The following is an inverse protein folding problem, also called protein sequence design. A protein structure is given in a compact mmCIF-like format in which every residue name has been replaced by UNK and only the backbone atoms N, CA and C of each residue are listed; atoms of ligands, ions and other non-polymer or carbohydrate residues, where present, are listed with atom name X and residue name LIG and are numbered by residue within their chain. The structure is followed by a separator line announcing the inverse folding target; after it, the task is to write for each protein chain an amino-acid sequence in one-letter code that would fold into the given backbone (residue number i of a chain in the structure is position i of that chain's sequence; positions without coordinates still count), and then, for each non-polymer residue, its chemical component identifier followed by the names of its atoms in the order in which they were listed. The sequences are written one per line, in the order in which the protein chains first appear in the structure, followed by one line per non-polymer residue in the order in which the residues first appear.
data_IF_099244950936
#
_entry.id   IF_099244950936
#
_cell.length_a   1.000
_cell.length_b   1.000
_cell.length_c   1.000
_cell.angle_alpha   90.00
_cell.angle_beta   90.00
_cell.angle_gamma   90.00
#
_symmetry.space_group_name_H-M   'P 1'
#
loop_
_entity.id
_entity.type
_entity.pdbx_description
1 polymer ?
#
# COMPACT_ATOMS: atom_id res chain seq x y z
N UNK A 1 -41.05 -22.81 -12.70
CA UNK A 1 -40.09 -23.89 -12.09
C UNK A 1 -38.97 -23.50 -10.44
N UNK A 2 -39.73 -24.35 -9.98
CA UNK A 2 -38.87 -24.37 -8.55
C UNK A 2 -37.64 -25.08 -8.53
N UNK A 3 -36.37 -24.50 -8.82
CA UNK A 3 -35.25 -25.23 -8.48
C UNK A 3 -34.60 -25.37 -7.29
N UNK A 4 -34.87 -26.46 -7.06
CA UNK A 4 -34.14 -27.19 -5.78
C UNK A 4 -32.82 -27.07 -5.73
N UNK A 5 -31.82 -26.12 -5.10
CA UNK A 5 -30.39 -26.50 -4.79
C UNK A 5 -30.21 -26.92 -3.61
N UNK A 6 -29.42 -28.35 -3.59
CA UNK A 6 -28.95 -29.11 -2.77
C UNK A 6 -28.07 -27.85 -1.96
N UNK A 7 -27.97 -27.46 -0.41
CA UNK A 7 -27.21 -27.27 0.04
C UNK A 7 -25.72 -27.48 0.35
N UNK A 8 -25.50 -29.17 0.00
CA UNK A 8 -24.24 -29.53 -0.22
C UNK A 8 -23.75 -28.92 -1.56
N UNK A 9 -24.48 -28.22 -2.47
CA UNK A 9 -23.16 -27.41 -3.57
C UNK A 9 -22.21 -26.70 -3.16
N UNK A 10 -22.65 -25.78 -1.92
CA UNK A 10 -21.80 -24.98 -1.19
C UNK A 10 -20.86 -26.24 -0.15
N UNK A 11 -20.05 -25.06 0.16
CA UNK A 11 -18.88 -25.90 1.75
C UNK A 11 -20.09 -24.77 3.00
N UNK A 12 -19.90 -26.09 4.01
CA UNK A 12 -20.18 -25.59 4.40
C UNK A 12 -20.60 -24.19 5.70
N UNK A 13 -19.20 -23.77 5.52
CA UNK A 13 -18.81 -22.40 6.16
C UNK A 13 -19.37 -21.18 4.73
N UNK A 14 -20.00 -21.22 3.89
CA UNK A 14 -20.55 -20.66 3.18
C UNK A 14 -22.21 -19.99 2.83
N UNK A 15 -22.73 -21.43 3.78
CA UNK A 15 -23.92 -21.74 3.90
C UNK A 15 -25.38 -20.72 4.55
N UNK A 16 -24.08 -19.41 5.62
CA UNK A 16 -25.44 -18.38 6.08
C UNK A 16 -25.40 -17.40 4.75
N UNK A 17 -24.22 -17.31 3.70
CA UNK A 17 -24.42 -16.30 2.76
C UNK A 17 -24.99 -16.51 1.53
N UNK A 18 -25.52 -17.72 1.96
CA UNK A 18 -26.51 -18.12 0.43
C UNK A 18 -27.10 -17.09 -0.40
N UNK A 19 -28.43 -16.85 0.34
CA UNK A 19 -29.39 -16.40 0.15
C UNK A 19 -29.71 -15.37 0.43
N UNK A 20 -28.57 -14.21 1.34
CA UNK A 20 -28.53 -13.17 1.54
C UNK A 20 -27.83 -12.44 0.21
N UNK A 21 -28.23 -10.78 0.17
CA UNK A 21 -27.22 -9.98 -0.74
C UNK A 21 -26.74 -8.99 0.08
N UNK A 22 -25.78 -8.81 0.42
CA UNK A 22 -25.00 -7.76 1.05
C UNK A 22 -24.83 -6.43 -0.08
N UNK A 23 -24.94 -5.03 0.35
CA UNK A 23 -24.17 -3.98 -0.52
C UNK A 23 -22.74 -4.03 -0.78
N UNK A 24 -22.13 -4.89 0.26
CA UNK A 24 -21.36 -5.25 0.04
C UNK A 24 -20.41 -6.63 0.90
N UNK A 25 -19.81 -7.58 -0.24
CA UNK A 25 -19.45 -8.74 0.39
C UNK A 25 -18.18 -9.35 -0.03
N UNK A 26 -17.40 -9.25 0.84
CA UNK A 26 -15.96 -9.39 0.52
C UNK A 26 -15.36 -10.96 1.52
N UNK A 27 -15.21 -11.56 0.26
CA UNK A 27 -14.71 -13.19 0.90
C UNK A 27 -13.24 -13.12 0.92
N UNK A 28 -12.16 -13.51 1.83
CA UNK A 28 -10.96 -13.26 1.71
C UNK A 28 -10.25 -14.45 2.63
N UNK A 29 -8.97 -14.59 2.62
CA UNK A 29 -7.99 -15.46 3.33
C UNK A 29 -6.90 -16.54 2.08
N UNK A 30 -6.76 -17.44 2.78
CA UNK A 30 -5.83 -18.14 1.68
C UNK A 30 -6.43 -18.74 0.81
N UNK A 31 -5.26 -18.95 -0.22
CA UNK A 31 -5.14 -19.74 -1.55
C UNK A 31 -6.82 -21.06 -1.28
N UNK A 32 -7.02 -21.84 -2.05
CA UNK A 32 -7.61 -23.25 -2.28
C UNK A 32 -8.67 -23.12 -1.30
N UNK A 33 -9.22 -21.90 -0.53
CA UNK A 33 -10.37 -22.12 0.44
C UNK A 33 -12.11 -22.19 -0.02
N UNK A 34 -11.81 -22.20 -1.53
CA UNK A 34 -12.88 -22.15 -2.44
C UNK A 34 -14.00 -21.19 -2.51
N UNK A 35 -12.96 -19.97 -2.03
CA UNK A 35 -13.86 -18.00 -2.10
C UNK A 35 -14.55 -18.49 -3.38
N UNK A 36 -13.99 -17.95 -4.65
CA UNK A 36 -14.61 -17.99 -5.62
C UNK A 36 -15.65 -19.11 -6.54
N UNK A 37 -15.39 -20.14 -5.82
CA UNK A 37 -16.27 -21.06 -6.33
C UNK A 37 -18.01 -20.92 -5.39
N UNK A 38 -17.51 -20.89 -4.02
CA UNK A 38 -18.62 -20.81 -3.47
C UNK A 38 -19.50 -18.93 -4.23
N UNK A 39 -19.06 -17.86 -4.33
CA UNK A 39 -19.32 -16.89 -5.04
C UNK A 39 -20.07 -17.45 -6.62
N UNK A 40 -19.44 -17.87 -7.20
CA UNK A 40 -19.68 -18.49 -8.77
C UNK A 40 -20.95 -19.33 -8.42
N UNK A 41 -20.78 -19.99 -7.26
CA UNK A 41 -22.33 -20.79 -6.98
C UNK A 41 -23.51 -19.99 -7.07
N UNK A 42 -23.48 -19.22 -5.95
CA UNK A 42 -24.03 -18.04 -5.18
C UNK A 42 -24.86 -17.42 -6.50
N UNK A 43 -23.90 -17.04 -7.83
CA UNK A 43 -24.43 -15.74 -8.70
C UNK A 43 -25.21 -16.73 -9.77
N UNK A 44 -24.81 -18.05 -9.65
CA UNK A 44 -25.69 -18.77 -11.02
C UNK A 44 -26.92 -19.44 -9.78
N UNK A 45 -27.19 -19.77 -8.46
CA UNK A 45 -28.27 -19.72 -7.85
C UNK A 45 -29.39 -18.36 -7.91
N UNK A 46 -28.59 -17.74 -7.53
CA UNK A 46 -29.46 -16.33 -7.62
C UNK A 46 -29.96 -15.78 -9.16
N UNK A 47 -29.14 -16.22 -10.20
CA UNK A 47 -29.73 -16.11 -11.42
C UNK A 47 -31.17 -16.66 -11.90
N UNK A 48 -31.09 -17.81 -10.98
CA UNK A 48 -33.03 -18.72 -10.94
C UNK A 48 -33.80 -17.76 -10.48
N UNK A 49 -33.84 -16.45 -9.45
CA UNK A 49 -34.71 -16.11 -9.00
C UNK A 49 -35.28 -15.42 -9.97
N UNK A 50 -36.49 -14.77 -9.84
CA UNK A 50 -37.32 -13.82 -10.17
C UNK A 50 -37.82 -12.88 -9.77
N UNK A 51 -36.63 -12.23 -9.97
CA UNK A 51 -36.22 -10.87 -10.23
C UNK A 51 -34.65 -10.55 -10.77
N UNK A 52 -34.61 -9.29 -11.23
CA UNK A 52 -33.11 -8.34 -11.66
C UNK A 52 -31.97 -9.14 -11.08
N UNK A 53 -31.18 -9.67 -11.56
CA UNK A 53 -29.80 -10.34 -11.73
C UNK A 53 -28.45 -10.29 -12.48
N UNK A 54 -28.46 -9.02 -12.55
CA UNK A 54 -27.24 -8.82 -14.18
C UNK A 54 -26.09 -8.90 -13.48
N UNK A 55 -24.93 -9.28 -13.85
CA UNK A 55 -23.93 -10.04 -13.46
C UNK A 55 -22.84 -9.39 -13.99
N UNK A 56 -22.01 -8.29 -13.78
CA UNK A 56 -20.63 -7.92 -13.96
C UNK A 56 -19.55 -8.96 -13.42
N UNK A 57 -18.69 -9.91 -13.98
CA UNK A 57 -17.76 -10.93 -13.57
C UNK A 57 -16.36 -10.50 -13.78
N UNK A 58 -15.59 -9.46 -13.12
CA UNK A 58 -14.61 -8.74 -13.36
C UNK A 58 -13.28 -9.60 -13.15
N UNK A 59 -12.18 -8.89 -14.00
CA UNK A 59 -10.88 -9.38 -13.35
C UNK A 59 -10.11 -7.95 -13.55
N UNK A 60 -9.13 -7.29 -13.38
CA UNK A 60 -8.02 -6.01 -13.49
C UNK A 60 -7.92 -6.31 -14.65
N UNK A 61 -7.32 -7.56 -15.95
CA UNK A 61 -7.22 -7.70 -16.90
C UNK A 61 -8.16 -8.50 -17.62
N UNK A 62 -8.95 -7.77 -18.78
CA UNK A 62 -9.54 -8.37 -19.48
C UNK A 62 -9.44 -10.30 -20.17
N UNK A 63 -8.19 -10.05 -20.81
CA UNK A 63 -8.04 -11.30 -21.14
C UNK A 63 -7.83 -12.39 -19.80
N UNK A 64 -7.78 -12.50 -18.88
CA UNK A 64 -7.63 -13.28 -17.32
C UNK A 64 -8.99 -13.61 -17.17
N UNK A 65 -10.20 -13.08 -17.73
CA UNK A 65 -11.47 -13.44 -17.19
C UNK A 65 -12.10 -14.78 -18.16
N UNK A 66 -11.29 -15.14 -19.43
CA UNK A 66 -11.68 -16.57 -20.21
C UNK A 66 -11.64 -17.63 -19.25
N UNK A 67 -9.70 -17.68 -18.73
CA UNK A 67 -9.27 -18.73 -18.09
C UNK A 67 -9.69 -18.36 -16.30
N UNK A 68 -10.28 -17.67 -15.83
CA UNK A 68 -11.24 -17.42 -14.61
C UNK A 68 -12.07 -17.51 -13.80
N UNK A 69 -12.77 -16.35 -13.86
CA UNK A 69 -14.38 -16.20 -13.79
C UNK A 69 -15.44 -17.05 -14.98
N UNK A 70 -15.03 -16.45 -16.00
CA UNK A 70 -15.94 -17.35 -17.18
C UNK A 70 -16.11 -18.51 -17.21
N UNK A 71 -14.56 -19.23 -17.44
CA UNK A 71 -14.02 -20.94 -17.42
C UNK A 71 -14.81 -21.36 -15.57
N UNK A 72 -14.93 -20.88 -15.28
CA UNK A 72 -15.13 -21.11 -13.32
C UNK A 72 -16.83 -21.54 -13.59
N UNK A 73 -17.13 -20.40 -14.37
CA UNK A 73 -18.93 -20.25 -13.96
C UNK A 73 -19.19 -21.41 -15.05
N UNK A 74 -18.94 -21.15 -16.15
CA UNK A 74 -19.13 -22.08 -17.68
C UNK A 74 -19.22 -22.94 -17.26
N UNK A 75 -17.76 -24.12 -16.22
CA UNK A 75 -17.84 -25.56 -15.90
C UNK A 75 -18.94 -25.98 -14.73
N UNK A 76 -19.03 -25.17 -13.97
CA UNK A 76 -20.10 -24.93 -12.74
C UNK A 76 -21.97 -25.51 -13.59
N UNK A 77 -21.82 -24.70 -14.79
CA UNK A 77 -23.05 -24.57 -15.77
C UNK A 77 -23.28 -25.95 -16.37
N UNK A 78 -22.53 -26.24 -17.29
CA UNK A 78 -21.90 -27.60 -18.09
C UNK A 78 -22.17 -28.86 -17.17
N UNK A 79 -21.58 -28.53 -15.89
CA UNK A 79 -21.70 -29.83 -14.57
C UNK A 79 -23.37 -30.04 -14.45
N UNK A 80 -24.34 -29.04 -14.17
CA UNK A 80 -25.61 -28.72 -13.52
C UNK A 80 -26.82 -28.42 -14.00
N UNK A 81 -26.54 -27.47 -14.96
CA UNK A 81 -27.30 -26.65 -15.65
C UNK A 81 -27.03 -26.16 -17.11
N UNK A 82 -26.34 -27.52 -18.10
CA UNK A 82 -26.27 -27.14 -19.44
C UNK A 82 -27.14 -26.77 -20.29
N UNK A 83 -28.66 -27.16 -20.06
CA UNK A 83 -29.80 -26.98 -20.58
C UNK A 83 -30.30 -25.34 -20.03
N UNK A 84 -30.41 -24.89 -19.07
CA UNK A 84 -30.71 -23.81 -18.90
C UNK A 84 -30.20 -22.34 -19.18
N UNK A 85 -28.41 -22.31 -20.02
CA UNK A 85 -28.21 -21.05 -20.23
C UNK A 85 -27.81 -21.22 -21.58
N UNK A 86 -27.32 -19.72 -21.96
CA UNK A 86 -26.68 -19.62 -23.10
C UNK A 86 -25.49 -18.89 -23.07
N UNK A 87 -24.47 -19.98 -23.37
CA UNK A 87 -23.15 -19.10 -23.14
C UNK A 87 -22.25 -18.45 -24.36
N UNK A 88 -21.81 -17.37 -24.47
CA UNK A 88 -21.35 -16.95 -25.64
C UNK A 88 -19.62 -16.11 -25.17
N UNK A 89 -19.00 -16.98 -25.78
CA UNK A 89 -17.59 -16.13 -25.96
C UNK A 89 -17.55 -15.11 -25.78
N UNK A 90 -17.93 -13.88 -26.65
CA UNK A 90 -18.05 -12.92 -26.89
C UNK A 90 -18.50 -12.58 -25.79
N UNK A 91 -18.02 -11.40 -25.19
CA UNK A 91 -17.70 -10.74 -24.01
C UNK A 91 -18.22 -11.38 -22.79
N UNK A 92 -17.67 -12.54 -23.21
CA UNK A 92 -17.83 -13.50 -21.73
C UNK A 92 -19.20 -13.58 -21.44
N UNK A 93 -20.19 -13.64 -22.18
CA UNK A 93 -21.64 -13.97 -21.53
C UNK A 93 -21.95 -14.93 -21.55
N UNK A 94 -23.19 -14.89 -20.18
CA UNK A 94 -23.76 -16.22 -20.08
C UNK A 94 -25.06 -15.85 -19.84
N UNK A 95 -26.30 -16.06 -20.13
CA UNK A 95 -27.63 -15.77 -20.33
C UNK A 95 -28.49 -16.82 -19.61
N UNK A 96 -29.10 -17.16 -18.36
CA UNK A 96 -30.09 -17.93 -17.74
C UNK A 96 -31.56 -17.81 -18.66
N UNK A 97 -31.74 -18.80 -19.12
CA UNK A 97 -33.10 -18.66 -20.10
C UNK A 97 -34.54 -18.69 -19.82
N UNK A 98 -34.62 -18.74 -18.37
CA UNK A 98 -36.02 -18.86 -17.88
C UNK A 98 -36.09 -17.49 -17.16
N UNK A 99 -35.42 -17.03 -16.63
CA UNK A 99 -35.28 -15.51 -16.04
C UNK A 99 -34.30 -14.33 -16.88
N UNK A 100 -33.99 -14.31 -18.09
CA UNK A 100 -32.82 -13.31 -18.42
C UNK A 100 -32.27 -12.83 -18.27
N UNK A 101 -31.90 -12.82 -16.80
CA UNK A 101 -30.27 -12.79 -16.14
C UNK A 101 -29.15 -13.11 -16.43
N UNK A 102 -28.14 -12.24 -16.48
CA UNK A 102 -27.10 -12.77 -17.56
C UNK A 102 -25.86 -12.04 -16.52
N UNK A 103 -24.26 -12.72 -16.92
CA UNK A 103 -23.27 -12.45 -16.45
C UNK A 103 -22.78 -11.94 -17.52
N UNK A 104 -21.53 -11.14 -17.31
CA UNK A 104 -20.86 -10.02 -18.73
C UNK A 104 -19.66 -10.10 -18.34
N UNK A 105 -18.38 -10.29 -18.45
CA UNK A 105 -16.99 -10.21 -18.49
C UNK A 105 -16.81 -8.46 -18.69
N UNK A 106 -15.99 -8.35 -17.75
CA UNK A 106 -15.41 -6.83 -17.33
C UNK A 106 -14.15 -6.51 -17.01
N UNK A 107 -13.17 -6.05 -17.87
CA UNK A 107 -11.47 -6.21 -17.34
C UNK A 107 -11.26 -4.30 -17.40
N UNK A 108 -10.64 -3.82 -16.73
CA UNK A 108 -10.48 -2.35 -15.52
C UNK A 108 -9.48 -2.07 -16.90
N UNK A 109 -8.40 -2.55 -17.91
CA UNK A 109 -7.27 -2.56 -18.86
C UNK A 109 -8.05 -2.08 -20.00
N UNK A 110 -8.92 -1.80 -20.75
CA UNK A 110 -9.49 -1.38 -21.71
C UNK A 110 -10.13 -0.05 -21.52
N UNK A 111 -9.55 0.65 -22.49
CA UNK A 111 -10.12 1.93 -22.51
C UNK A 111 -11.75 2.44 -22.69
N UNK A 112 -12.51 1.53 -23.02
CA UNK A 112 -14.13 1.14 -23.05
C UNK A 112 -14.54 0.64 -21.43
N UNK A 113 -13.81 1.29 -21.05
CA UNK A 113 -14.43 1.49 -19.17
C UNK A 113 -16.42 1.77 -19.63
N UNK A 114 -17.04 0.79 -19.19
CA UNK A 114 -18.13 0.80 -19.19
C UNK A 114 -19.09 0.51 -20.09
N UNK A 115 -18.77 0.47 -21.67
CA UNK A 115 -19.73 -0.39 -22.33
C UNK A 115 -19.98 -1.50 -22.63
N UNK A 116 -21.31 -1.66 -22.06
CA UNK A 116 -21.95 -3.24 -21.58
C UNK A 116 -22.46 -3.39 -20.81
N UNK A 117 -22.23 -2.92 -19.71
CA UNK A 117 -22.41 -2.80 -18.38
C UNK A 117 -24.14 -2.35 -17.57
N UNK A 118 -24.53 -1.72 -18.97
CA UNK A 118 -25.79 -1.31 -18.56
C UNK A 118 -26.72 -2.07 -17.91
N UNK A 119 -27.72 -1.97 -16.95
CA UNK A 119 -28.57 -2.76 -16.47
C UNK A 119 -27.87 -3.79 -15.43
N UNK A 120 -26.69 -3.73 -14.87
CA UNK A 120 -25.63 -4.62 -14.00
C UNK A 120 -26.48 -3.99 -12.77
N UNK A 121 -27.30 -4.41 -12.13
CA UNK A 121 -26.66 -4.42 -10.38
C UNK A 121 -26.08 -5.30 -9.36
N UNK A 122 -25.07 -6.21 -10.21
CA UNK A 122 -24.67 -6.80 -9.47
C UNK A 122 -22.99 -6.91 -9.84
N UNK A 123 -21.83 -6.61 -9.17
CA UNK A 123 -20.46 -6.87 -9.98
C UNK A 123 -20.03 -8.12 -8.73
N UNK A 124 -19.13 -8.76 -9.43
CA UNK A 124 -18.18 -10.10 -8.72
C UNK A 124 -16.61 -9.63 -9.37
N UNK A 125 -15.84 -8.74 -8.23
CA UNK A 125 -14.29 -8.58 -8.00
C UNK A 125 -13.66 -10.16 -7.97
N UNK A 126 -12.90 -10.31 -8.92
CA UNK A 126 -12.19 -11.51 -8.49
C UNK A 126 -11.18 -11.04 -8.37
N UNK A 127 -9.96 -11.71 -7.65
CA UNK A 127 -8.78 -11.09 -7.35
C UNK A 127 -8.24 -9.66 -7.04
N UNK A 128 -9.81 -9.33 -5.94
CA UNK A 128 -10.11 -7.74 -6.41
C UNK A 128 -8.75 -6.87 -5.18
N UNK A 129 -7.59 -7.70 -4.58
CA UNK A 129 -6.19 -7.11 -4.43
C UNK A 129 -5.03 -7.09 -5.51
N UNK A 130 -6.09 -6.90 -7.32
CA UNK A 130 -5.29 -6.48 -8.46
C UNK A 130 -6.15 -4.81 -9.09
N UNK A 131 -7.36 -4.60 -8.07
CA UNK A 131 -7.92 -3.78 -8.63
C UNK A 131 -7.08 -2.39 -7.76
N UNK A 132 -7.37 -1.08 -8.27
CA UNK A 132 -7.48 0.18 -7.63
C UNK A 132 -8.63 0.52 -6.53
N UNK A 133 -8.44 1.46 -5.37
CA UNK A 133 -9.52 2.12 -5.10
C UNK A 133 -10.59 2.62 -6.36
N UNK A 134 -9.63 3.60 -6.93
CA UNK A 134 -11.01 4.09 -8.25
C UNK A 134 -11.38 3.01 -9.03
N UNK A 135 -10.98 1.97 -9.45
CA UNK A 135 -11.74 0.65 -10.28
C UNK A 135 -13.09 0.74 -9.64
N UNK A 136 -12.52 -0.09 -8.66
CA UNK A 136 -13.46 -0.37 -7.62
C UNK A 136 -14.63 0.86 -7.51
N UNK A 137 -14.61 2.01 -7.11
CA UNK A 137 -15.50 2.88 -7.12
C UNK A 137 -15.99 3.23 -8.44
N UNK A 138 -15.59 3.10 -9.35
CA UNK A 138 -16.11 3.01 -10.74
C UNK A 138 -16.65 1.99 -11.30
N UNK A 139 -16.64 1.08 -10.53
CA UNK A 139 -17.96 -0.12 -10.90
C UNK A 139 -18.56 0.15 -9.90
N UNK A 140 -18.87 0.50 -8.72
CA UNK A 140 -19.68 0.15 -7.89
C UNK A 140 -21.01 1.48 -8.81
N UNK A 141 -20.06 2.42 -8.84
CA UNK A 141 -20.93 3.87 -9.33
C UNK A 141 -22.03 3.58 -10.83
N UNK A 142 -21.13 2.36 -11.44
CA UNK A 142 -21.74 1.97 -12.56
C UNK A 142 -23.34 1.41 -12.51
N UNK A 143 -22.98 0.57 -11.34
CA UNK A 143 -24.13 -0.41 -11.15
C UNK A 143 -25.47 -0.03 -10.65
N UNK A 144 -26.57 -0.35 -11.23
CA UNK A 144 -28.25 0.16 -11.22
C UNK A 144 -28.85 -0.86 -10.87
N UNK A 145 -29.60 -0.74 -10.16
CA UNK A 145 -30.90 -1.98 -9.80
C UNK A 145 -32.03 -1.32 -10.27
N UNK A 146 -33.32 -2.37 -10.67
CA UNK A 146 -34.64 -0.99 -10.79
C UNK A 146 -34.96 -0.94 -8.90
N UNK A 147 -36.07 -0.41 -8.55
CA UNK A 147 -36.95 0.10 -7.61
C UNK A 147 -37.00 -1.12 -6.85
N UNK A 148 -36.57 -1.74 -5.59
CA UNK A 148 -36.45 -2.83 -4.70
C UNK A 148 -35.45 -4.25 -4.82
N UNK A 149 -34.72 -3.65 -6.16
CA UNK A 149 -33.58 -4.79 -6.50
C UNK A 149 -32.36 -4.29 -5.41
N UNK A 150 -31.57 -5.21 -4.72
CA UNK A 150 -30.41 -5.01 -4.04
C UNK A 150 -29.15 -5.07 -5.29
N UNK A 151 -28.31 -3.96 -5.00
CA UNK A 151 -26.76 -3.54 -5.66
C UNK A 151 -26.38 -4.29 -4.57
N UNK A 152 -25.38 -5.06 -5.30
CA UNK A 152 -24.43 -5.47 -4.65
C UNK A 152 -22.51 -5.77 -5.17
N UNK A 153 -21.88 -5.36 -4.24
CA UNK A 153 -20.76 -5.55 -4.65
C UNK A 153 -19.96 -6.66 -4.06
N UNK A 154 -19.36 -7.58 -5.08
CA UNK A 154 -19.13 -9.05 -4.49
C UNK A 154 -17.26 -8.85 -4.83
N UNK A 155 -16.71 -9.13 -3.52
CA UNK A 155 -15.25 -9.20 -4.03
C UNK A 155 -14.70 -10.50 -3.55
N UNK A 156 -13.42 -11.30 -3.86
CA UNK A 156 -12.96 -12.31 -3.43
C UNK A 156 -11.15 -11.82 -3.98
N UNK A 157 -10.00 -12.18 -2.42
CA UNK A 157 -8.66 -11.95 -2.94
C UNK A 157 -8.26 -12.87 -1.78
N UNK A 158 -7.09 -12.66 -2.04
CA UNK A 158 -6.16 -13.30 -0.55
C UNK A 158 -5.25 -11.89 -0.47
N UNK A 159 -5.29 -11.97 0.84
CA UNK A 159 -4.41 -10.52 2.03
C UNK A 159 -3.09 -10.55 1.18
N UNK A 160 -2.70 -9.71 0.93
CA UNK A 160 -1.13 -9.18 0.67
C UNK A 160 -0.52 -8.36 2.02
N UNK A 161 -0.56 -7.04 2.03
CA UNK A 161 0.01 -5.83 2.66
C UNK A 161 -1.04 -5.62 3.52
N UNK A 162 -0.87 -5.37 4.79
CA UNK A 162 -1.68 -4.47 5.67
C UNK A 162 -1.73 -2.94 5.32
N UNK A 163 -1.40 -2.37 4.51
CA UNK A 163 -1.26 -1.15 4.26
C UNK A 163 -1.91 -1.26 2.74
N UNK A 164 -2.59 -2.25 2.53
CA UNK A 164 -3.43 -1.95 0.87
C UNK A 164 -4.88 -1.78 1.72
N UNK A 165 -5.13 -1.19 0.51
CA UNK A 165 -6.54 -0.57 0.48
C UNK A 165 -7.90 -1.52 1.07
N UNK A 166 -7.56 -2.82 0.80
CA UNK A 166 -9.02 -3.60 1.06
C UNK A 166 -8.88 -4.20 2.60
N UNK A 167 -7.74 -3.89 3.39
CA UNK A 167 -7.32 -4.11 4.90
C UNK A 167 -8.32 -2.95 5.58
N UNK A 168 -8.32 -1.81 5.22
CA UNK A 168 -8.75 -0.18 5.42
C UNK A 168 -10.52 -0.34 5.03
N UNK A 169 -10.94 -0.98 4.05
CA UNK A 169 -12.51 -1.48 3.42
C UNK A 169 -12.82 -2.48 4.49
N UNK A 170 -12.33 -3.55 4.96
CA UNK A 170 -12.56 -4.37 5.71
C UNK A 170 -13.01 -4.32 7.24
N UNK A 171 -11.81 -3.25 7.98
CA UNK A 171 -11.95 -2.89 9.25
C UNK A 171 -12.84 -1.64 9.24
N UNK A 172 -12.65 -0.83 8.40
CA UNK A 172 -14.12 0.16 8.45
C UNK A 172 -15.53 -0.18 7.97
N UNK A 173 -16.05 -1.09 7.50
CA UNK A 173 -17.16 -2.03 7.00
C UNK A 173 -17.55 -3.24 7.51
N UNK A 174 -17.00 -4.23 8.18
CA UNK A 174 -17.19 -5.25 8.84
C UNK A 174 -17.97 -5.47 9.99
N UNK A 175 -18.38 -4.69 10.76
CA UNK A 175 -19.62 -4.55 11.46
C UNK A 175 -20.53 -3.64 11.47
N UNK A 176 -20.69 -3.27 9.97
CA UNK A 176 -22.06 -2.93 9.48
C UNK A 176 -23.43 -3.86 8.97
N UNK A 177 -24.17 -3.56 9.33
CA UNK A 177 -24.78 -4.75 8.90
C UNK A 177 -25.88 -5.20 7.86
N UNK A 178 -24.99 -4.20 6.52
CA UNK A 178 -25.89 -4.50 4.98
C UNK A 178 -24.26 -5.04 4.41
N UNK A 179 -23.11 -5.12 4.80
CA UNK A 179 -21.75 -5.26 4.58
C UNK A 179 -21.39 -6.83 5.21
N UNK A 180 -21.13 -7.70 4.64
CA UNK A 180 -20.07 -9.06 5.05
C UNK A 180 -18.73 -8.73 4.47
N UNK A 181 -17.98 -9.45 5.62
CA UNK A 181 -16.46 -9.60 5.15
C UNK A 181 -16.25 -10.71 6.19
N UNK A 182 -15.76 -11.84 5.47
CA UNK A 182 -15.58 -13.17 5.86
C UNK A 182 -14.26 -13.64 5.67
N UNK A 183 -13.47 -14.15 6.72
CA UNK A 183 -11.84 -14.64 6.10
C UNK A 183 -12.22 -15.87 5.70
N UNK A 184 -11.51 -17.06 5.27
CA UNK A 184 -11.54 -18.56 5.01
C UNK A 184 -10.35 -18.92 4.71
N UNK A 185 -9.85 -20.18 5.30
CA UNK A 185 -8.57 -20.81 4.89
C UNK A 185 -9.02 -22.12 4.20
N UNK A 186 -7.77 -22.97 3.73
CA UNK A 186 -7.92 -23.74 3.01
C UNK A 186 -8.01 -24.97 4.28
N UNK A 187 -8.02 -24.75 5.52
CA UNK A 187 -8.68 -25.38 6.24
C UNK A 187 -10.46 -25.87 6.11
N UNK A 188 -11.15 -25.04 6.01
CA UNK A 188 -12.62 -24.88 5.73
C UNK A 188 -12.98 -25.70 4.65
N UNK A 189 -12.49 -25.51 3.39
CA UNK A 189 -12.08 -26.69 2.38
C UNK A 189 -11.67 -28.06 2.38
N UNK A 190 -12.96 -28.86 2.58
CA UNK A 190 -12.87 -30.29 3.01
C UNK A 190 -12.75 -31.41 1.88
N UNK A 191 -13.03 -30.46 0.48
CA UNK A 191 -12.34 -30.87 -0.99
C UNK A 191 -11.73 -31.33 -1.39
N UNK A 192 -10.28 -31.17 -0.45
CA UNK A 192 -9.19 -31.39 -1.09
C UNK A 192 -8.30 -31.75 -0.09
N UNK A 193 -6.90 -32.35 -0.27
CA UNK A 193 -6.27 -32.98 0.78
C UNK A 193 -5.79 -32.13 1.23
N UNK A 194 -6.25 -31.23 2.55
CA UNK A 194 -5.63 -30.58 3.05
C UNK A 194 -4.37 -30.44 4.28
N UNK A 195 -4.48 -31.84 4.28
CA UNK A 195 -2.86 -32.07 5.45
C UNK A 195 -1.75 -32.06 4.26
N UNK A 196 -1.67 -33.07 3.05
CA UNK A 196 -0.79 -32.25 2.40
C UNK A 196 -0.45 -31.33 1.44
N UNK A 197 -1.22 -30.62 1.40
CA UNK A 197 -0.98 -28.85 1.65
C UNK A 197 -0.37 -28.17 2.48
N UNK A 198 -0.84 -28.54 3.90
CA UNK A 198 -0.24 -28.16 5.08
C UNK A 198 0.83 -28.18 4.59
N UNK A 199 1.47 -29.58 5.13
CA UNK A 199 3.54 -30.23 4.68
C UNK A 199 3.72 -29.34 3.70
N UNK A 200 3.13 -29.07 2.78
CA UNK A 200 4.17 -28.32 1.45
C UNK A 200 3.79 -26.65 2.31
N UNK A 201 3.05 -26.09 2.67
CA UNK A 201 3.04 -25.09 3.82
C UNK A 201 3.99 -24.62 4.49
N UNK A 202 4.24 -25.65 5.39
CA UNK A 202 5.33 -26.14 6.44
C UNK A 202 7.25 -26.01 6.16
N UNK A 203 6.31 -26.78 4.87
CA UNK A 203 8.14 -26.30 4.12
C UNK A 203 8.30 -25.01 4.23
N UNK A 204 7.34 -24.12 3.35
CA UNK A 204 7.52 -22.64 2.79
C UNK A 204 8.12 -22.31 4.31
N UNK A 205 7.56 -22.47 4.97
CA UNK A 205 7.91 -21.77 6.48
C UNK A 205 9.23 -21.94 6.82
N UNK A 206 10.11 -23.01 6.90
CA UNK A 206 11.25 -23.29 7.28
C UNK A 206 12.40 -22.44 6.82
N UNK A 207 11.76 -21.85 5.55
CA UNK A 207 12.50 -20.60 4.51
C UNK A 207 12.56 -19.37 5.74
N UNK A 208 13.32 -19.59 6.63
CA UNK A 208 13.46 -18.25 7.78
C UNK A 208 12.37 -17.13 8.12
N UNK A 209 12.16 -16.05 8.04
CA UNK A 209 11.85 -14.89 8.36
C UNK A 209 10.14 -14.86 7.02
N UNK A 210 11.21 -14.91 6.18
CA UNK A 210 10.45 -14.78 4.84
C UNK A 210 9.66 -15.83 4.80
N UNK A 211 9.89 -17.22 4.71
CA UNK A 211 8.92 -18.24 4.98
C UNK A 211 8.04 -17.77 5.97
N UNK A 212 8.22 -18.05 7.07
CA UNK A 212 7.34 -17.90 7.87
C UNK A 212 6.10 -16.28 7.74
N UNK A 213 6.38 -15.37 7.35
CA UNK A 213 5.51 -14.39 6.26
C UNK A 213 4.67 -15.12 5.79
N UNK A 214 5.24 -15.81 4.37
CA UNK A 214 4.46 -16.64 3.28
C UNK A 214 3.45 -17.64 3.78
N UNK A 215 4.09 -18.21 4.85
CA UNK A 215 3.24 -19.21 6.16
C UNK A 215 1.71 -18.00 6.63
N UNK A 216 2.35 -17.02 7.43
CA UNK A 216 0.92 -16.59 7.78
C UNK A 216 0.03 -16.20 6.60
N UNK A 217 0.40 -15.71 5.76
CA UNK A 217 -0.76 -14.84 4.51
C UNK A 217 -1.17 -16.09 3.63
N UNK A 218 -0.01 -17.23 3.18
CA UNK A 218 -1.12 -18.82 2.41
C UNK A 218 -1.42 -19.28 3.42
N UNK A 219 -1.00 -19.61 4.46
CA UNK A 219 -1.92 -20.83 5.66
C UNK A 219 -3.01 -19.81 6.73
N UNK A 220 -2.18 -18.96 7.18
CA UNK A 220 -3.56 -18.49 7.98
C UNK A 220 -4.56 -17.50 7.00
N UNK A 221 -4.41 -17.19 6.06
CA UNK A 221 -4.76 -15.86 5.71
C UNK A 221 -4.98 -14.54 6.28
N UNK A 222 -3.55 -14.24 6.88
CA UNK A 222 -3.35 -12.97 7.80
C UNK A 222 -2.82 -12.25 6.31
N UNK A 223 -3.19 -10.83 7.03
CA UNK A 223 -2.67 -9.88 6.05
C UNK A 223 -1.07 -9.73 6.12
N UNK A 224 -0.11 -9.50 5.17
CA UNK A 224 1.21 -9.44 5.09
C UNK A 224 1.51 -8.15 5.89
N UNK A 225 2.38 -8.41 6.77
CA UNK A 225 3.36 -7.65 7.32
C UNK A 225 4.23 -7.00 5.95
N UNK A 226 4.18 -5.63 5.49
CA UNK A 226 5.90 -5.49 4.19
C UNK A 226 6.82 -6.06 4.81
N UNK A 227 6.98 -6.65 3.34
CA UNK A 227 8.47 -6.95 3.20
C UNK A 227 9.24 -6.18 4.02
N UNK A 228 9.89 -6.98 5.14
CA UNK A 228 10.82 -5.81 5.99
C UNK A 228 12.23 -5.74 4.59
N UNK A 229 12.18 -7.05 4.05
CA UNK A 229 13.35 -6.67 2.88
C UNK A 229 13.16 -5.83 2.11
N UNK A 230 11.66 -5.12 1.47
CA UNK A 230 11.54 -4.37 0.74
C UNK A 230 11.30 -2.79 1.18
N UNK A 231 11.16 -2.57 2.61
CA UNK A 231 10.74 -1.55 3.71
C UNK A 231 11.94 -0.70 3.48
N UNK A 232 12.30 0.48 2.92
CA UNK A 232 13.55 0.85 3.02
C UNK A 232 13.31 1.86 4.93
N UNK A 233 12.87 1.99 5.10
CA UNK A 233 13.07 2.23 7.10
C UNK A 233 12.59 1.34 7.89
N UNK A 234 12.91 0.10 8.10
CA UNK A 234 12.37 -0.80 8.49
C UNK A 234 12.34 -1.29 9.76
N UNK A 235 13.06 -0.41 10.75
CA UNK A 235 13.77 0.11 11.93
C UNK A 235 12.49 0.96 12.51
N UNK A 236 11.57 1.87 11.73
CA UNK A 236 10.45 2.77 12.10
C UNK A 236 9.63 2.09 12.90
N UNK A 237 9.35 2.86 14.09
CA UNK A 237 8.20 2.63 14.95
C UNK A 237 7.47 3.44 15.36
N UNK A 238 6.31 3.75 15.01
CA UNK A 238 5.31 5.22 15.15
C UNK A 238 5.41 5.44 17.06
N UNK A 239 5.00 4.23 17.30
CA UNK A 239 5.07 4.26 19.16
C UNK A 239 6.48 4.56 19.63
N UNK A 240 7.70 4.67 18.99
CA UNK A 240 8.84 4.43 19.77
C UNK A 240 9.37 5.80 18.98
N UNK A 241 9.51 6.42 17.87
CA UNK A 241 9.68 7.42 17.04
C UNK A 241 8.71 8.78 17.03
N UNK A 242 7.92 8.96 17.01
CA UNK A 242 7.06 9.54 16.93
C UNK A 242 6.26 10.50 18.07
N UNK A 243 6.80 11.93 18.24
CA UNK A 243 6.23 12.52 19.73
C UNK A 243 5.00 13.39 19.17
N UNK A 244 4.37 13.43 20.15
CA UNK A 244 3.18 13.78 20.37
C UNK A 244 3.38 15.06 20.32
N UNK A 245 3.19 16.40 19.94
CA UNK A 245 3.02 17.70 20.12
C UNK A 245 4.53 18.44 19.35
N UNK A 246 5.15 19.48 19.93
CA UNK A 246 6.38 19.83 19.39
C UNK A 246 7.42 19.90 20.15
N UNK A 247 8.35 19.18 19.69
CA UNK A 247 9.72 19.29 19.94
C UNK A 247 10.81 21.00 20.37
N UNK A 248 10.72 20.96 21.49
CA UNK A 248 11.14 22.50 21.59
C UNK A 248 12.93 22.12 21.46
N UNK A 249 12.98 23.37 20.81
CA UNK A 249 14.69 23.82 20.06
C UNK A 249 15.33 24.37 21.79
N UNK A 250 16.13 23.41 21.67
CA UNK A 250 17.50 24.06 22.68
C UNK A 250 18.17 24.90 22.24
N UNK A 251 18.19 26.46 22.26
CA UNK A 251 18.95 27.55 21.55
C UNK A 251 20.41 27.81 21.93
N UNK A 252 21.20 26.57 22.90
CA UNK A 252 22.39 26.18 22.86
C UNK A 252 23.02 25.41 22.02
N UNK A 253 22.63 24.87 20.79
CA UNK A 253 22.54 23.76 19.89
C UNK A 253 22.53 23.98 17.89
N UNK A 254 23.42 23.89 17.33
CA UNK A 254 22.85 24.28 16.16
C UNK A 254 21.87 23.55 15.67
N UNK A 255 20.88 24.05 14.45
CA UNK A 255 20.21 23.78 13.77
C UNK A 255 20.31 23.28 12.73
N UNK A 256 19.92 21.75 12.28
CA UNK A 256 20.93 21.17 11.21
C UNK A 256 19.73 21.44 10.01
N UNK A 257 19.72 21.99 9.00
CA UNK A 257 19.19 22.34 7.77
C UNK A 257 19.27 20.91 6.91
N UNK A 258 18.27 20.44 6.15
CA UNK A 258 18.67 19.16 5.08
C UNK A 258 17.94 19.52 4.02
N UNK A 259 18.49 19.53 2.92
CA UNK A 259 17.75 20.27 1.60
C UNK A 259 17.79 19.22 0.94
N UNK A 260 16.43 19.20 0.01
CA UNK A 260 16.11 18.16 -1.13
C UNK A 260 15.82 18.98 -2.36
N UNK A 261 16.54 18.90 -3.06
CA UNK A 261 15.67 19.68 -4.72
C UNK A 261 15.40 19.47 -5.46
N UNK A 262 13.97 19.58 -5.63
CA UNK A 262 13.05 18.88 -6.82
C UNK A 262 12.47 20.47 -7.01
N UNK A 263 10.88 19.70 -7.51
CA UNK A 263 10.13 20.90 -8.42
C UNK A 263 9.90 21.86 -7.41
N UNK A 264 9.74 21.30 -5.94
CA UNK A 264 9.41 22.14 -4.55
C UNK A 264 10.31 21.74 -3.61
N UNK A 265 11.31 22.66 -3.84
CA UNK A 265 12.64 22.61 -2.47
C UNK A 265 11.99 22.08 -1.14
N UNK A 266 12.41 20.88 -0.69
CA UNK A 266 12.30 20.30 0.82
C UNK A 266 12.93 20.62 1.50
N UNK A 267 13.21 21.02 3.23
CA UNK A 267 14.07 21.52 3.67
C UNK A 267 13.15 20.65 5.25
N UNK A 268 14.04 19.21 6.02
CA UNK A 268 14.46 19.37 6.82
C UNK A 268 14.74 19.83 7.90
N UNK A 269 14.17 20.36 9.49
CA UNK A 269 14.84 21.24 10.26
C UNK A 269 15.41 19.70 11.39
N UNK A 270 16.79 20.08 12.29
CA UNK A 270 16.66 19.05 12.73
C UNK A 270 18.24 19.52 13.89
N UNK A 271 17.92 18.59 15.39
CA UNK A 271 18.81 18.96 16.44
C UNK A 271 19.16 18.16 16.69
N UNK A 272 20.66 17.69 17.38
CA UNK A 272 20.90 16.68 17.53
C UNK A 272 22.03 16.51 18.51
N UNK A 273 22.22 15.30 19.51
CA UNK A 273 23.35 15.51 20.21
C UNK A 273 23.76 14.11 20.51
N UNK A 274 24.86 13.95 20.02
CA UNK A 274 26.35 12.78 20.53
C UNK A 274 25.68 12.36 21.63
N UNK A 275 25.76 11.35 22.44
CA UNK A 275 25.84 10.69 23.63
C UNK A 275 27.30 10.52 24.14
N UNK A 276 27.93 10.93 25.48
CA UNK A 276 28.65 10.29 25.98
C UNK A 276 29.20 8.46 26.13
N UNK A 277 30.00 8.31 25.56
CA UNK A 277 30.10 6.29 25.61
C UNK A 277 29.84 6.22 26.94
N UNK A 278 29.13 5.36 27.08
CA UNK A 278 28.39 4.15 28.28
C UNK A 278 26.83 4.36 28.34
N UNK A 279 26.46 5.75 27.28
CA UNK A 279 24.93 5.63 27.73
C UNK A 279 24.00 4.82 27.00
N UNK A 280 22.78 4.52 26.77
CA UNK A 280 21.87 3.69 25.97
C UNK A 280 21.75 4.21 24.36
N UNK A 281 21.86 5.21 24.09
CA UNK A 281 21.53 5.51 22.90
C UNK A 281 23.11 6.12 22.20
N UNK A 282 23.52 6.14 20.99
CA UNK A 282 24.67 6.48 20.19
C UNK A 282 24.57 8.53 20.06
N UNK A 283 23.42 8.75 20.12
CA UNK A 283 22.71 10.09 20.05
C UNK A 283 21.60 10.31 20.48
N UNK A 284 20.77 11.36 20.83
CA UNK A 284 19.57 11.96 20.55
C UNK A 284 19.36 12.69 19.25
N UNK A 285 18.35 12.64 18.59
CA UNK A 285 18.34 13.31 16.95
C UNK A 285 16.71 13.96 17.42
N UNK A 286 16.43 15.32 17.53
CA UNK A 286 15.25 15.75 17.10
C UNK A 286 14.98 16.14 16.19
N UNK A 287 13.79 15.53 14.61
CA UNK A 287 13.54 16.20 13.39
C UNK A 287 11.85 16.80 14.37
N UNK A 288 12.40 18.07 13.77
CA UNK A 288 11.54 19.46 14.41
C UNK A 288 10.76 19.90 13.34
N UNK A 289 10.46 20.30 11.97
CA UNK A 289 9.86 20.08 10.94
C UNK A 289 10.17 20.37 9.81
N UNK A 290 9.17 19.82 8.67
CA UNK A 290 9.74 20.13 7.21
C UNK A 290 8.91 21.35 6.81
N UNK A 291 9.96 21.86 6.07
CA UNK A 291 9.07 23.02 5.31
C UNK A 291 9.53 22.35 3.70
N UNK A 292 8.30 23.08 3.21
CA UNK A 292 8.23 22.45 1.22
C UNK A 292 7.88 23.47 0.43
N UNK A 293 8.53 24.62 0.27
CA UNK A 293 8.76 25.77 -0.66
C UNK A 293 9.42 25.74 -2.23
N UNK A 294 8.60 26.30 -2.87
CA UNK A 294 9.33 26.26 -4.19
C UNK A 294 10.39 27.37 -4.29
N UNK A 295 10.52 28.69 -4.10
CA UNK A 295 10.94 29.78 -3.81
C UNK A 295 11.89 29.31 -2.87
N UNK A 296 13.33 29.27 -3.08
CA UNK A 296 14.44 28.77 -1.97
C UNK A 296 14.55 30.39 -1.45
N UNK A 297 14.67 31.27 -1.91
CA UNK A 297 14.36 33.01 -1.06
C UNK A 297 13.43 33.02 0.22
N UNK A 298 12.27 32.61 -0.49
CA UNK A 298 11.11 32.75 0.63
C UNK A 298 11.00 31.01 1.59
N UNK A 299 12.08 30.67 1.19
CA UNK A 299 11.75 29.33 2.16
C UNK A 299 13.24 29.32 2.95
N UNK A 300 14.37 30.08 2.74
CA UNK A 300 15.53 30.77 3.96
C UNK A 300 15.33 31.92 4.41
N UNK A 301 14.30 32.79 3.77
CA UNK A 301 13.70 34.37 4.93
C UNK A 301 12.78 32.84 6.06
N UNK A 302 11.60 32.99 5.36
CA UNK A 302 10.63 31.87 6.17
C UNK A 302 11.15 31.37 7.72
N UNK A 303 12.50 30.53 7.44
CA UNK A 303 12.96 29.78 8.39
C UNK A 303 14.39 30.44 9.24
N UNK A 304 14.51 31.80 9.05
CA UNK A 304 15.35 33.12 9.52
C UNK A 304 14.16 33.83 10.16
N UNK A 305 13.40 33.52 10.00
CA UNK A 305 11.72 34.50 11.02
C UNK A 305 11.46 33.75 12.17
N UNK A 306 11.50 32.59 11.49
CA UNK A 306 11.09 31.13 12.39
C UNK A 306 12.22 30.96 13.74
N UNK A 307 13.72 30.90 13.63
CA UNK A 307 14.63 30.44 13.99
C UNK A 307 15.55 31.93 14.17
N UNK A 308 15.30 33.17 14.19
CA UNK A 308 16.21 34.60 14.33
C UNK A 308 17.52 34.18 14.85
N UNK A 309 17.87 33.71 15.78
CA UNK A 309 18.71 33.52 16.59
C UNK A 309 19.67 32.14 16.61
N UNK A 310 19.60 31.20 15.68
CA UNK A 310 19.66 29.85 15.28
C UNK A 310 21.10 30.48 14.89
N UNK A 311 21.98 29.30 15.20
CA UNK A 311 23.30 29.11 14.36
C UNK A 311 22.82 27.84 13.30
N UNK A 312 22.81 27.95 11.97
CA UNK A 312 22.76 27.16 11.32
C UNK A 312 23.91 26.04 10.51
N UNK A 313 23.91 24.78 10.70
CA UNK A 313 24.42 23.98 9.78
C UNK A 313 23.77 23.43 8.49
N UNK A 314 24.54 23.41 7.10
CA UNK A 314 23.66 22.83 6.23
C UNK A 314 24.07 21.51 5.35
N UNK A 315 22.91 20.80 5.02
CA UNK A 315 23.52 19.54 4.06
C UNK A 315 22.31 19.66 3.42
N UNK A 316 22.38 17.84 2.74
CA UNK A 316 21.24 17.97 1.99
C UNK A 316 21.53 17.22 0.54
N UNK A 317 21.65 17.42 -0.75
CA UNK A 317 21.43 16.81 -1.95
C UNK A 317 22.17 17.91 -2.36
N UNK A 318 23.50 15.94 -3.02
CA UNK A 318 24.75 17.28 -3.39
C UNK A 318 24.82 18.13 -4.86
N UNK A 319 23.07 17.51 -5.44
CA UNK A 319 23.04 17.84 -7.03
C UNK A 319 22.85 19.62 -6.66
N UNK A 320 22.62 19.86 -5.44
CA UNK A 320 22.63 21.40 -4.64
C UNK A 320 23.80 22.12 -5.30
N UNK A 321 25.40 21.64 -5.22
CA UNK A 321 26.13 21.96 -5.52
C UNK A 321 26.34 22.23 -7.10
N UNK A 322 25.49 22.08 -7.83
CA UNK A 322 25.53 22.39 -9.43
C UNK A 322 24.88 23.73 -9.68
N UNK A 323 26.09 24.06 -10.32
CA UNK A 323 25.16 25.50 -11.28
C UNK A 323 24.27 25.47 -11.87
N UNK A 324 22.77 26.20 -11.83
CA UNK A 324 21.34 25.48 -12.33
C UNK A 324 20.71 26.93 -13.09
N UNK A 325 20.33 26.83 -14.43
CA UNK A 325 20.31 27.48 -14.91
C UNK A 325 18.65 28.37 -14.20
N UNK A 326 18.40 27.52 -13.53
CA UNK A 326 16.97 28.13 -12.43
C UNK A 326 16.89 28.92 -11.27
N UNK A 327 18.59 29.54 -11.31
CA UNK A 327 18.94 30.66 -9.90
C UNK A 327 19.16 31.67 -10.96
N UNK A 328 18.23 32.66 -10.60
CA UNK A 328 18.86 34.13 -11.58
C UNK A 328 19.80 34.60 -11.83
N UNK A 329 20.88 34.13 -11.20
CA UNK A 329 22.31 34.67 -11.55
C UNK A 329 23.56 33.19 -11.98
N UNK A 330 22.61 32.00 -12.07
CA UNK A 330 23.26 31.05 -12.68
C UNK A 330 24.05 30.57 -11.44
N UNK A 331 23.94 30.67 -10.16
CA UNK A 331 24.75 30.24 -8.98
C UNK A 331 24.00 29.01 -8.51
N UNK A 332 25.13 27.86 -7.68
CA UNK A 332 24.44 26.86 -6.82
C UNK A 332 23.26 27.63 -6.20
N UNK A 333 22.59 26.35 -5.49
CA UNK A 333 21.58 26.33 -4.56
C UNK A 333 22.06 26.61 -3.22
N UNK A 334 23.15 26.13 -2.91
CA UNK A 334 23.92 25.84 -1.88
C UNK A 334 24.66 27.46 -1.53
N UNK A 335 25.37 28.12 -2.79
CA UNK A 335 25.69 29.53 -2.93
C UNK A 335 24.23 30.55 -2.47
N UNK A 336 23.66 30.30 -2.95
CA UNK A 336 22.20 30.77 -3.04
C UNK A 336 21.76 31.12 -1.18
N UNK A 337 21.79 29.78 -0.64
CA UNK A 337 21.57 29.36 0.68
C UNK A 337 22.21 30.35 1.71
N UNK A 338 23.54 30.06 1.46
CA UNK A 338 24.68 31.06 2.06
C UNK A 338 24.53 32.23 2.14
N UNK A 339 24.06 33.28 1.22
CA UNK A 339 23.51 34.64 0.81
C UNK A 339 22.40 34.43 1.97
N UNK A 340 21.38 33.94 1.98
CA UNK A 340 20.07 34.08 1.93
C UNK A 340 20.50 33.90 3.82
N UNK A 341 20.94 33.25 4.54
CA UNK A 341 21.01 32.30 5.45
C UNK A 341 22.29 33.79 6.41
N UNK A 342 22.66 34.55 5.40
CA UNK A 342 24.28 35.11 5.89
C UNK A 342 24.93 33.78 6.63
N UNK A 343 25.45 32.92 5.88
CA UNK A 343 26.59 31.91 6.59
C UNK A 343 27.54 31.96 5.71
N UNK A 344 28.77 31.17 6.69
CA UNK A 344 30.46 31.12 5.70
C UNK A 344 30.20 29.65 5.71
N UNK A 345 31.52 29.43 5.17
CA UNK A 345 31.83 27.90 4.03
C UNK A 345 31.56 27.13 5.03
N UNK A 346 32.47 26.92 6.53
CA UNK A 346 32.47 25.94 7.66
C UNK A 346 30.79 25.24 7.89
N UNK A 347 30.33 26.31 7.55
CA UNK A 347 28.73 26.13 7.94
C UNK A 347 27.76 25.54 6.89
N UNK A 348 28.66 25.40 5.62
CA UNK A 348 27.68 24.11 4.29
C UNK A 348 28.82 22.84 4.82
N UNK A 349 27.68 21.80 5.33
CA UNK A 349 28.43 20.45 4.83
C UNK A 349 27.95 19.68 4.57
N UNK A 350 27.92 20.06 3.15
CA UNK A 350 26.91 18.57 1.57
C UNK A 350 28.35 17.84 1.59
N UNK A 351 28.07 16.61 1.44
CA UNK A 351 29.01 15.43 0.71
C UNK A 351 28.82 15.81 -0.43
N UNK A 352 30.33 15.31 -1.31
CA UNK A 352 30.54 15.35 -2.87
C UNK A 352 29.73 14.95 -3.14
N UNK A 353 29.20 13.62 -3.08
CA UNK A 353 27.84 13.13 -3.72
C UNK A 353 26.80 12.64 -3.01
N UNK A 354 25.58 12.52 -3.65
CA UNK A 354 24.63 11.50 -2.61
C UNK A 354 24.51 10.41 -2.50
N UNK A 355 24.03 9.60 -1.33
CA UNK A 355 24.61 8.52 -0.80
C UNK A 355 23.55 7.55 -1.70
N UNK A 356 24.22 6.29 -2.29
CA UNK A 356 22.89 5.30 -3.03
C UNK A 356 22.43 4.96 -2.32
N UNK A 357 20.59 4.53 -2.43
CA UNK A 357 19.64 3.94 -1.95
C UNK A 357 19.82 3.27 -0.30
N UNK A 358 20.89 1.69 -0.97
CA UNK A 358 21.19 0.84 -0.17
C UNK A 358 22.19 1.48 1.09
N UNK A 359 23.43 2.51 0.64
CA UNK A 359 23.89 3.07 1.80
C UNK A 359 23.18 3.42 3.05
N UNK A 360 22.38 4.53 2.20
CA UNK A 360 21.68 5.54 3.16
C UNK A 360 20.70 4.52 3.74
N UNK A 361 19.75 3.74 3.35
CA UNK A 361 18.93 2.59 4.12
C UNK A 361 19.47 2.09 4.79
N UNK A 362 20.73 1.29 4.87
CA UNK A 362 21.66 0.77 6.00
C UNK A 362 21.94 1.23 7.25
N UNK A 363 22.11 2.80 6.98
CA UNK A 363 22.80 3.84 7.85
C UNK A 363 21.41 4.94 8.69
N UNK A 364 20.14 4.90 7.50
CA UNK A 364 18.72 4.96 8.41
C UNK A 364 18.70 4.43 9.49
N UNK A 365 18.00 2.97 9.28
CA UNK A 365 18.07 1.42 10.10
C UNK A 365 18.85 1.76 11.04
N UNK A 366 19.76 1.63 11.24
CA UNK A 366 21.21 1.39 12.48
C UNK A 366 20.74 3.42 13.13
N UNK A 367 20.72 4.08 12.93
CA UNK A 367 20.27 5.17 13.56
C UNK A 367 18.56 5.07 14.34
N UNK A 368 17.87 4.60 13.68
CA UNK A 368 16.50 4.37 14.04
C UNK A 368 16.60 3.38 15.31
N UNK A 369 17.79 2.26 14.76
CA UNK A 369 17.63 1.04 16.22
C UNK A 369 18.58 1.66 17.51
N UNK A 370 19.82 2.37 17.02
CA UNK A 370 20.85 2.99 18.01
C UNK A 370 21.04 4.26 18.68
N UNK A 371 19.76 4.96 17.81
CA UNK A 371 19.55 6.68 18.47
C UNK A 371 18.41 7.05 19.07
N UNK A 372 18.33 8.00 19.77
CA UNK A 372 17.05 7.92 20.20
C UNK A 372 16.40 8.93 19.29
N UNK A 373 15.58 8.52 18.29
CA UNK A 373 15.26 9.24 17.21
C UNK A 373 13.56 9.45 17.51
N UNK A 374 13.29 11.29 17.62
CA UNK A 374 12.04 11.71 17.95
C UNK A 374 11.83 12.45 16.76
N UNK A 375 10.64 12.36 16.38
CA UNK A 375 9.95 13.22 15.19
C UNK A 375 8.44 14.04 15.44
N UNK A 376 8.60 15.13 15.44
CA UNK A 376 7.40 15.49 15.71
C UNK A 376 6.48 15.25 14.87
N UNK A 377 5.02 14.90 15.56
CA UNK A 377 3.92 14.65 14.87
C UNK A 377 3.42 15.61 13.65
N UNK A 378 3.98 16.74 13.54
CA UNK A 378 3.63 17.69 12.75
C UNK A 378 4.72 17.59 11.01
N UNK A 379 5.20 16.28 11.65
CA UNK A 379 5.93 16.13 9.86
C UNK A 379 5.77 14.67 9.28
N UNK A 380 4.02 14.67 9.17
CA UNK A 380 3.19 13.52 8.85
C UNK A 380 3.76 13.16 7.24
N UNK A 381 4.32 13.92 6.38
CA UNK A 381 4.66 13.62 5.30
C UNK A 381 6.12 12.45 5.26
N UNK A 382 6.88 12.78 6.31
CA UNK A 382 8.08 12.14 6.49
C UNK A 382 7.70 10.91 7.56
N UNK A 383 6.85 10.77 8.54
CA UNK A 383 6.19 9.67 8.83
C UNK A 383 5.49 8.56 7.80
N UNK A 384 4.72 8.89 7.13
CA UNK A 384 4.13 8.40 6.21
C UNK A 384 5.37 7.67 4.95
N UNK A 385 6.29 8.43 4.72
CA UNK A 385 7.30 7.86 3.52
C UNK A 385 8.00 6.95 4.15
N UNK A 386 8.33 7.21 5.87
CA UNK A 386 9.19 6.05 6.41
C UNK A 386 8.24 4.67 6.85
N UNK A 387 6.50 5.00 6.77
CA UNK A 387 5.93 3.52 7.43
C UNK A 387 6.00 3.29 5.51
N UNK A 388 6.16 3.69 4.65
CA UNK A 388 5.45 3.12 3.08
C UNK A 388 6.57 3.12 1.98
N UNK A 389 7.51 3.81 2.16
CA UNK A 389 8.69 3.60 1.06
C UNK A 389 9.25 2.01 1.01
N UNK A 390 9.41 2.04 -0.34
CA UNK A 390 9.94 0.55 -0.66
C UNK A 390 11.15 0.60 -1.61
N UNK A 391 11.98 -0.22 -1.32
CA UNK A 391 13.15 -0.56 -2.19
C UNK A 391 12.52 -1.72 -3.06
N UNK A 392 13.35 -2.06 -4.15
CA UNK A 392 13.25 -3.00 -5.20
C UNK A 392 14.46 -3.98 -4.99
N UNK A 393 14.59 -5.08 -5.23
CA UNK A 393 15.49 -6.07 -5.25
C UNK A 393 16.94 -5.77 -5.30
N UNK A 394 16.94 -4.84 -5.76
CA UNK A 394 18.50 -3.98 -6.06
C UNK A 394 18.64 -3.06 -5.16
N UNK A 395 17.91 -3.19 -4.02
CA UNK A 395 17.49 -2.00 -2.77
C UNK A 395 17.49 -0.20 -3.25
N UNK A 396 17.00 -0.47 -4.57
CA UNK A 396 16.84 1.58 -5.19
C UNK A 396 15.06 1.36 -4.57
N UNK A 397 15.02 2.53 -4.48
CA UNK A 397 14.04 3.43 -4.13
C UNK A 397 13.10 3.95 -5.45
N UNK A 398 13.78 4.49 -6.31
CA UNK A 398 13.51 4.73 -7.98
C UNK A 398 12.22 3.90 -7.94
N UNK A 399 11.68 2.80 -8.64
CA UNK A 399 10.60 2.32 -8.74
C UNK A 399 9.43 2.40 -8.08
N UNK A 400 9.36 2.71 -6.33
CA UNK A 400 8.50 3.40 -5.82
C UNK A 400 8.87 4.53 -5.57
N UNK A 401 9.57 5.49 -6.11
CA UNK A 401 9.62 7.05 -6.27
C UNK A 401 8.42 7.64 -7.50
N UNK A 402 8.82 6.31 -8.64
CA UNK A 402 7.92 6.67 -9.99
C UNK A 402 6.57 6.40 -10.20
N UNK A 403 5.74 5.71 -8.83
CA UNK A 403 4.71 5.20 -8.53
C UNK A 403 3.97 6.42 -7.36
N UNK A 404 4.97 6.78 -6.98
CA UNK A 404 4.44 7.64 -5.74
C UNK A 404 4.81 9.79 -5.97
N UNK A 405 4.94 9.85 -6.65
CA UNK A 405 6.02 11.16 -7.66
C UNK A 405 5.65 12.56 -6.35
N UNK A 406 4.95 12.57 -5.63
CA UNK A 406 4.49 13.43 -4.30
C UNK A 406 5.09 12.80 -2.65
N UNK A 407 5.78 11.70 -3.04
CA UNK A 407 6.45 11.15 -1.67
C UNK A 407 7.83 11.52 -1.70
N UNK A 408 8.51 10.90 -0.70
CA UNK A 408 10.12 10.39 -0.86
C UNK A 408 10.53 11.91 -0.68
N UNK A 409 10.10 13.24 -1.28
CA UNK A 409 10.72 14.41 -0.78
C UNK A 409 11.58 14.48 0.93
N UNK A 410 10.65 14.07 2.01
CA UNK A 410 10.87 13.95 2.48
C UNK A 410 11.94 13.00 3.38
N UNK A 411 11.43 11.64 3.20
CA UNK A 411 12.05 10.70 3.53
C UNK A 411 13.72 11.24 2.42
N UNK A 412 14.03 11.81 1.34
CA UNK A 412 14.80 11.98 0.41
C UNK A 412 16.14 13.17 1.55
N UNK A 413 15.12 14.47 2.14
CA UNK A 413 16.17 14.95 3.12
C UNK A 413 16.42 14.80 4.63
N UNK A 414 15.66 13.27 4.72
CA UNK A 414 16.34 12.49 5.86
C UNK A 414 17.16 11.82 5.97
N UNK A 415 17.48 10.82 4.64
CA UNK A 415 18.54 10.15 4.62
C UNK A 415 19.40 10.98 4.24
N UNK A 416 19.74 12.02 3.91
CA UNK A 416 21.07 12.99 3.49
C UNK A 416 21.27 13.51 4.92
N UNK A 417 20.15 14.06 5.64
CA UNK A 417 20.79 14.47 7.20
C UNK A 417 21.29 13.41 8.02
N UNK A 418 20.46 12.11 7.30
CA UNK A 418 21.41 11.09 8.90
C UNK A 418 22.86 10.61 7.87
N UNK A 419 22.84 10.52 6.71
CA UNK A 419 24.36 9.72 6.28
C UNK A 419 24.99 10.72 6.39
N UNK A 420 24.91 12.31 6.28
CA UNK A 420 25.72 13.40 6.46
C UNK A 420 26.41 13.36 7.89
N UNK A 421 25.57 13.04 9.21
CA UNK A 421 25.56 13.44 10.37
C UNK A 421 26.13 12.45 10.98
N UNK A 422 25.94 10.45 10.59
CA UNK A 422 26.02 9.48 11.31
C UNK A 422 26.38 8.38 10.20
N UNK A 423 26.56 8.23 9.34
CA UNK A 423 27.71 7.63 8.54
C UNK A 423 28.83 6.85 9.53
N UNK A 424 29.24 7.10 10.45
CA UNK A 424 30.23 6.46 11.35
C UNK A 424 29.79 5.63 11.61
N UNK A 425 28.56 5.48 12.49
CA UNK A 425 27.70 4.56 13.10
C UNK A 425 27.62 2.98 12.61
N UNK A 426 28.51 3.06 10.79
CA UNK A 426 28.19 1.48 10.59
C UNK A 426 29.97 1.18 11.02
N UNK A 427 30.53 2.27 11.66
CA UNK A 427 31.92 1.35 11.77
C UNK A 427 32.45 0.86 12.87
N UNK A 428 31.26 0.95 14.08
CA UNK A 428 31.22 0.65 15.73
C UNK A 428 30.94 -1.13 15.29
N UNK A 429 30.66 -1.26 14.19
CA UNK A 429 30.52 -3.34 14.09
C UNK A 429 31.29 -3.83 14.70
N UNK A 430 32.44 -3.78 15.07
CA UNK A 430 33.68 -4.30 15.41
C UNK A 430 33.74 -4.22 17.18
N UNK A 431 33.08 -4.01 17.51
CA UNK A 431 33.31 -4.22 19.07
C UNK A 431 32.00 -4.61 19.90
N UNK A 432 31.55 -5.70 19.74
CA UNK A 432 30.80 -6.45 20.87
C UNK A 432 30.54 -7.72 20.64
#
# INVERSE_FOLDING_TARGET
MNYEFDRKWWLKWYWPFVETLYTKEGHYGTRQSAKSHNIARKLIYHSFQPYQFNVIHSRKVYSDIEGSTFTLLTNLIYKNFKNDFIIRKNHFEIINKHTGNWFRGLGMDKAEKGKGVEGANIAWLNEANQFTREDVDYIDTTLRGETGVPISLIMDWNPESINHWLKREVDENKDKPDCLFHKSTFWDNYTIDRDALHERLLRIKGHGLEGERRYKVWALGDWGVEDIDSTFAYSFETDKHVIKGKININPQFEIYLSFDFNVTNTCGVYQFLKNVKGQKYYATINKIKTYRIGDLKILCETIKAEFPKAKFIINGDASGQNKSAFTSDNISAYTAIKSHLQLNDMQIQVAPANPSHIQSRVITNMVLQRCNVRIAEENDLLIEDLKQAQVDRKGSLDPWKLKNPNLSHSLDEFRYFVFTNFHEIANDYEID
#
